data_IF_002833413089
#
_entry.id   IF_002833413089
#
_cell.length_a   1.000
_cell.length_b   1.000
_cell.length_c   1.000
_cell.angle_alpha   90.00
_cell.angle_beta   90.00
_cell.angle_gamma   90.00
#
_symmetry.space_group_name_H-M   'P 1'
#
loop_
_entity.id
_entity.type
_entity.pdbx_description
1 polymer ?
#
# COMPACT_ATOMS: atom_id res chain seq x y z
N UNK A 1 2.23 2.83 12.04
CA UNK A 1 2.63 3.70 11.01
C UNK A 1 3.47 3.25 10.39
N UNK A 2 2.86 2.83 8.86
CA UNK A 2 4.23 2.02 8.07
C UNK A 2 3.86 0.97 6.92
N UNK A 3 5.09 0.20 7.11
CA UNK A 3 4.35 -1.05 6.54
C UNK A 3 5.01 -1.25 4.80
N UNK A 4 4.77 0.13 4.31
CA UNK A 4 5.08 -0.15 3.02
C UNK A 4 6.42 0.22 2.09
N UNK A 5 7.39 -0.60 1.33
CA UNK A 5 8.64 0.00 1.57
C UNK A 5 8.56 1.40 0.02
N UNK A 6 8.62 2.24 0.32
CA UNK A 6 8.74 3.42 -0.79
C UNK A 6 9.39 3.70 -1.57
N UNK A 7 10.89 3.22 -1.69
CA UNK A 7 11.31 2.80 -2.66
C UNK A 7 11.37 2.36 -3.78
N UNK A 8 10.47 0.84 -2.92
CA UNK A 8 10.67 0.04 -3.58
C UNK A 8 9.44 -0.29 -4.70
N UNK A 9 8.39 0.84 -4.72
CA UNK A 9 7.34 1.17 -5.66
C UNK A 9 7.50 1.82 -6.76
N UNK A 10 8.65 2.53 -7.11
CA UNK A 10 9.14 2.81 -7.54
C UNK A 10 9.29 1.83 -9.43
N UNK A 11 9.64 1.04 -8.77
CA UNK A 11 9.67 -0.72 -9.53
C UNK A 11 8.94 -1.61 -9.44
N UNK A 12 7.98 -1.35 -9.08
CA UNK A 12 6.45 -2.42 -9.00
C UNK A 12 5.57 -2.29 -9.86
N UNK A 13 5.35 -3.12 -10.36
CA UNK A 13 4.13 -3.32 -10.92
C UNK A 13 2.81 -3.38 -10.30
N UNK A 14 2.12 -2.49 -11.19
CA UNK A 14 0.58 -1.79 -10.68
C UNK A 14 -0.10 -3.15 -9.22
N UNK A 15 -0.12 -4.11 -10.16
CA UNK A 15 -1.18 -5.43 -9.51
C UNK A 15 -0.03 -6.08 -8.48
N UNK A 16 1.44 -6.10 -8.66
CA UNK A 16 2.04 -6.25 -7.67
C UNK A 16 2.05 -5.53 -5.86
N UNK A 17 1.66 -4.32 -6.73
CA UNK A 17 1.55 -3.25 -5.50
C UNK A 17 0.49 -3.17 -4.68
N UNK A 18 -1.00 -3.49 -5.68
CA UNK A 18 -1.88 -3.83 -4.75
C UNK A 18 -2.43 -5.09 -4.31
N UNK A 19 -1.56 -6.53 -4.80
CA UNK A 19 -1.53 -7.82 -4.33
C UNK A 19 -0.66 -7.38 -2.56
N UNK A 20 0.32 -6.95 -2.93
CA UNK A 20 1.11 -6.90 -1.45
C UNK A 20 0.61 -5.84 -0.73
N UNK A 21 -0.19 -4.08 -0.71
CA UNK A 21 -0.74 -3.92 0.48
C UNK A 21 -1.99 -4.78 0.92
N UNK A 22 -3.03 -5.37 -0.20
CA UNK A 22 -3.75 -5.99 0.01
C UNK A 22 -3.38 -7.10 1.10
N UNK A 23 -2.90 -7.90 0.92
CA UNK A 23 -2.09 -9.00 2.28
C UNK A 23 -1.05 -7.97 3.38
N UNK A 24 -0.84 -7.34 3.25
CA UNK A 24 -0.23 -6.60 4.70
C UNK A 24 -1.82 -5.73 5.41
N UNK A 25 -2.70 -5.55 4.72
CA UNK A 25 -4.14 -4.98 5.36
C UNK A 25 -4.54 -6.21 6.04
N UNK A 26 -4.94 -7.12 4.94
CA UNK A 26 -5.31 -8.80 6.05
C UNK A 26 -5.20 -8.91 6.87
N UNK A 27 -3.54 -8.89 7.09
CA UNK A 27 -2.82 -8.95 8.19
C UNK A 27 -2.98 -8.18 9.46
N UNK A 28 -3.46 -7.02 8.92
CA UNK A 28 -3.11 -6.32 10.18
C UNK A 28 -4.74 -5.60 10.34
N UNK A 29 -6.01 -6.30 10.15
CA UNK A 29 -7.15 -6.20 9.92
C UNK A 29 -7.95 -6.35 11.46
N UNK A 30 -7.06 -6.67 12.46
CA UNK A 30 -7.24 -6.58 13.82
C UNK A 30 -7.37 -5.56 14.29
N UNK A 31 -5.78 -4.71 13.75
CA UNK A 31 -5.49 -3.52 14.19
C UNK A 31 -5.88 -2.54 14.55
N UNK A 32 -6.49 -2.42 15.00
CA UNK A 32 -7.86 -0.61 14.95
C UNK A 32 -6.95 0.78 14.95
N UNK A 33 -5.45 0.47 15.38
CA UNK A 33 -4.72 1.74 15.90
C UNK A 33 -3.57 1.92 14.60
N UNK A 34 -3.73 0.71 13.39
CA UNK A 34 -2.67 0.83 12.31
C UNK A 34 -3.23 1.07 10.93
N UNK A 35 -2.16 2.39 10.85
CA UNK A 35 -2.08 2.95 9.86
C UNK A 35 -1.08 2.97 8.44
N UNK A 36 -1.43 3.08 7.61
CA UNK A 36 -0.74 2.56 6.18
C UNK A 36 0.23 3.73 6.03
N UNK A 37 1.38 3.63 5.96
CA UNK A 37 2.20 4.29 5.20
C UNK A 37 3.31 3.89 4.70
N UNK A 38 4.59 4.68 3.85
CA UNK A 38 5.36 4.22 3.85
C UNK A 38 6.47 3.80 4.68
N UNK A 39 7.36 3.34 5.09
CA UNK A 39 8.70 3.40 6.05
C UNK A 39 9.92 3.48 5.73
N UNK A 40 10.89 3.87 6.51
CA UNK A 40 11.90 3.88 6.17
C UNK A 40 12.37 5.53 5.27
N UNK A 41 11.80 5.61 3.93
CA UNK A 41 11.87 5.92 2.84
C UNK A 41 10.66 6.51 2.66
N UNK A 42 10.71 7.83 1.63
CA UNK A 42 9.19 8.45 1.08
C UNK A 42 9.35 7.41 -0.38
N UNK A 43 8.13 7.73 -1.17
CA UNK A 43 8.25 7.35 -2.34
C UNK A 43 8.71 8.39 -3.36
N UNK A 44 9.41 7.73 -4.67
CA UNK A 44 10.11 8.52 -5.35
C UNK A 44 9.01 9.05 -6.14
N UNK A 45 9.32 10.36 -6.93
CA UNK A 45 8.62 11.02 -7.70
C UNK A 45 8.07 10.43 -8.87
N UNK A 46 9.18 9.90 -9.42
CA UNK A 46 8.80 9.14 -10.48
C UNK A 46 7.85 7.98 -10.28
N UNK A 47 7.86 7.27 -9.23
CA UNK A 47 6.74 6.27 -9.04
C UNK A 47 5.50 6.23 -9.93
N UNK A 48 5.04 5.35 -11.17
CA UNK A 48 4.17 5.74 -11.48
C UNK A 48 3.03 5.54 -11.41
N UNK A 49 1.73 6.90 -11.78
CA UNK A 49 0.76 7.01 -11.20
C UNK A 49 -0.36 5.83 -10.77
N UNK A 50 -0.06 4.73 -11.85
CA UNK A 50 -0.72 3.20 -11.96
C UNK A 50 -0.39 3.02 -10.41
N UNK A 51 0.71 2.62 -9.89
CA UNK A 51 1.56 1.92 -9.16
C UNK A 51 0.61 2.86 -7.77
N UNK A 52 0.51 4.34 -7.88
CA UNK A 52 0.23 4.45 -6.48
C UNK A 52 -1.50 4.18 -6.57
N UNK A 53 -2.24 4.36 -7.69
CA UNK A 53 -3.86 4.02 -7.52
C UNK A 53 -4.15 2.72 -6.89
N UNK A 54 -3.16 2.01 -7.45
CA UNK A 54 -3.36 0.19 -7.25
C UNK A 54 -3.19 0.58 -5.69
N UNK A 55 -2.12 1.09 -4.92
CA UNK A 55 -2.11 1.09 -3.50
C UNK A 55 -3.52 1.74 -2.93
N UNK A 56 -3.73 2.72 -3.37
CA UNK A 56 -5.12 3.71 -3.36
C UNK A 56 -6.22 2.42 -3.38
N UNK A 57 -6.65 1.95 -4.02
CA UNK A 57 -7.21 0.91 -4.39
C UNK A 57 -7.16 -0.60 -3.38
N UNK A 58 -6.06 -0.73 -2.66
CA UNK A 58 -6.21 -1.82 -2.22
C UNK A 58 -6.56 -1.24 -0.22
N UNK A 59 -6.75 -0.01 -0.41
CA UNK A 59 -6.77 0.57 1.14
C UNK A 59 -8.49 0.63 0.86
N UNK A 60 -8.67 1.20 -0.51
CA UNK A 60 -10.44 1.15 -0.38
C UNK A 60 -11.08 0.41 -0.08
N UNK A 61 -10.76 -1.03 -1.00
CA UNK A 61 -11.06 -2.47 -0.53
C UNK A 61 -10.99 -2.94 0.57
N UNK A 62 -9.92 -2.42 1.21
CA UNK A 62 -10.17 -3.01 2.71
C UNK A 62 -10.74 -2.15 3.90
N UNK A 63 -11.37 -0.82 3.53
CA UNK A 63 -12.27 0.04 4.22
C UNK A 63 -14.07 -0.31 3.87
N UNK A 64 -13.99 -1.02 2.63
CA UNK A 64 -15.41 -1.47 2.89
C UNK A 64 -15.91 -2.57 3.33
N UNK A 65 -16.10 -2.35 5.06
CA UNK A 65 -16.53 -2.76 5.96
C UNK A 65 -18.26 -3.23 5.27
N UNK A 66 -18.10 -4.56 5.26
CA UNK A 66 -19.31 -4.82 4.39
C UNK A 66 -20.06 -5.03 6.49
#
# INVERSE_FOLDING_TARGET
LGNVNGPGLARMHPDKAYASVSALLAERASDRAFVLASSHADIPFDTSPETLLAVRKAVMDAGEVA
#
